data_IF_978526113720
#
_entry.id   IF_978526113720
#
_cell.length_a   1.000
_cell.length_b   1.000
_cell.length_c   1.000
_cell.angle_alpha   90.00
_cell.angle_beta   90.00
_cell.angle_gamma   90.00
#
_symmetry.space_group_name_H-M   'P 1'
#
loop_
_entity.id
_entity.type
_entity.pdbx_description
1 polymer ?
#
# COMPACT_ATOMS: atom_id res chain seq x y z
N UNK A 1 -17.50 7.27 3.58
CA UNK A 1 -16.76 6.91 4.76
C UNK A 1 -15.55 7.64 5.35
N UNK A 2 -15.08 7.17 6.10
CA UNK A 2 -14.11 8.01 7.14
C UNK A 2 -12.95 7.57 6.62
N UNK A 3 -11.86 8.26 6.47
CA UNK A 3 -10.28 8.50 6.01
C UNK A 3 -9.44 9.09 6.94
N UNK A 4 -8.34 8.08 7.77
CA UNK A 4 -7.56 8.45 8.51
C UNK A 4 -6.33 8.03 7.77
N UNK A 5 -5.17 9.07 8.22
CA UNK A 5 -3.93 8.89 7.43
C UNK A 5 -3.15 8.84 8.76
N UNK A 6 -2.29 7.39 8.53
CA UNK A 6 -1.74 6.61 9.71
C UNK A 6 -0.19 7.08 10.24
N UNK A 7 0.18 7.44 8.85
CA UNK A 7 1.67 7.55 8.22
C UNK A 7 2.14 5.83 8.51
N UNK A 8 3.86 5.82 8.55
CA UNK A 8 4.41 4.45 8.13
C UNK A 8 4.56 3.77 9.48
N UNK A 9 4.27 2.42 9.29
CA UNK A 9 4.58 1.34 10.27
C UNK A 9 3.60 0.79 10.95
N UNK A 10 3.59 -0.13 10.74
CA UNK A 10 2.65 -1.41 11.82
C UNK A 10 1.89 -0.72 12.94
N UNK A 11 2.65 -0.48 13.95
CA UNK A 11 1.97 0.08 14.67
C UNK A 11 0.86 1.15 14.96
N UNK A 12 1.22 2.18 13.86
CA UNK A 12 0.38 3.27 13.66
C UNK A 12 -0.72 2.83 13.02
N UNK A 13 -0.46 2.26 11.75
CA UNK A 13 -1.58 1.17 10.65
C UNK A 13 -2.67 0.81 11.43
N UNK A 14 -1.98 -0.16 13.07
CA UNK A 14 -2.83 -0.67 13.85
C UNK A 14 -4.14 -0.23 14.69
N UNK A 15 -3.70 1.23 15.27
CA UNK A 15 -4.29 2.40 15.99
C UNK A 15 -5.24 2.75 15.25
N UNK A 16 -4.59 3.32 14.26
CA UNK A 16 -6.06 3.71 12.77
C UNK A 16 -6.90 2.70 12.80
N UNK A 17 -6.33 1.87 12.30
CA UNK A 17 -7.70 1.07 12.16
C UNK A 17 -8.84 0.24 13.52
N UNK A 18 -7.93 0.24 14.39
CA UNK A 18 -8.46 0.22 15.77
C UNK A 18 -9.89 1.31 15.89
N UNK A 19 -9.03 2.62 15.70
CA UNK A 19 -9.81 3.98 15.96
C UNK A 19 -10.88 3.86 14.44
N UNK A 20 -10.79 3.06 13.32
CA UNK A 20 -11.97 3.01 12.91
C UNK A 20 -13.24 1.85 12.80
N UNK A 21 -12.62 0.86 13.62
CA UNK A 21 -13.16 -0.21 14.29
C UNK A 21 -14.35 0.25 15.52
N UNK A 22 -13.62 1.49 16.32
CA UNK A 22 -14.23 1.67 17.33
C UNK A 22 -15.24 2.89 17.13
N UNK A 23 -15.47 3.54 15.67
CA UNK A 23 -16.08 4.47 15.22
C UNK A 23 -17.43 3.57 14.32
N UNK A 24 -17.67 2.13 14.46
CA UNK A 24 -18.11 1.23 14.05
C UNK A 24 -17.71 1.42 12.20
N UNK A 25 -16.64 1.43 11.46
CA UNK A 25 -16.61 0.77 10.29
C UNK A 25 -16.92 -0.80 10.31
N UNK A 26 -17.43 -1.19 8.94
CA UNK A 26 -18.04 -2.52 8.96
C UNK A 26 -16.68 -2.92 8.19
N UNK A 27 -15.96 -2.65 7.37
CA UNK A 27 -14.62 -2.48 6.43
C UNK A 27 -13.56 -1.86 6.35
N UNK A 28 -12.17 -2.35 6.45
CA UNK A 28 -11.24 -1.32 6.68
C UNK A 28 -10.32 -1.74 5.30
N UNK A 29 -10.10 -0.23 4.86
CA UNK A 29 -9.21 -0.73 3.31
C UNK A 29 -7.97 0.02 4.02
N UNK A 30 -7.08 -0.82 3.75
CA UNK A 30 -5.56 -0.46 3.27
C UNK A 30 -5.49 0.16 1.97
N UNK A 31 -5.12 1.34 2.30
CA UNK A 31 -5.14 2.23 0.76
C UNK A 31 -3.40 2.76 0.77
N UNK A 32 -2.90 2.80 -0.18
CA UNK A 32 -1.50 3.32 0.06
C UNK A 32 -0.13 3.27 -1.42
N UNK A 33 1.13 3.29 -0.96
CA UNK A 33 1.95 2.67 -2.16
C UNK A 33 2.74 1.27 -1.49
N UNK A 34 3.38 0.59 -2.40
CA UNK A 34 3.92 -0.48 -2.00
C UNK A 34 5.49 -0.81 -3.15
N UNK A 35 6.04 -0.98 -2.74
CA UNK A 35 7.15 -1.70 -3.54
C UNK A 35 6.80 -2.83 -4.16
N UNK A 36 7.85 -2.97 -5.31
CA UNK A 36 7.56 -3.98 -6.18
C UNK A 36 8.76 -5.16 -5.51
N UNK A 37 8.27 -6.62 -5.60
CA UNK A 37 9.94 -8.04 -5.59
C UNK A 37 10.11 -8.34 -6.45
N UNK A 38 9.15 -8.39 -7.70
CA UNK A 38 9.38 -9.55 -9.09
C UNK A 38 9.29 -7.90 -9.90
N UNK A 39 10.38 -8.23 -11.10
CA UNK A 39 11.04 -7.64 -12.26
C UNK A 39 9.85 -7.29 -13.05
N UNK A 40 8.34 -8.52 -12.96
CA UNK A 40 7.39 -7.72 -14.20
C UNK A 40 6.38 -6.63 -13.71
N UNK A 41 6.78 -6.30 -12.12
CA UNK A 41 5.85 -5.22 -12.08
C UNK A 41 6.19 -3.71 -12.24
N UNK A 42 5.83 -2.85 -12.74
CA UNK A 42 5.97 -1.45 -12.91
C UNK A 42 5.31 -0.53 -11.51
N UNK A 43 6.24 0.58 -11.94
CA UNK A 43 6.04 1.70 -11.08
C UNK A 43 4.57 2.50 -11.83
N UNK A 44 3.99 2.62 -10.76
CA UNK A 44 1.82 3.09 -11.17
C UNK A 44 1.37 2.01 -10.54
N UNK A 45 1.85 1.11 -11.18
CA UNK A 45 0.65 -0.27 -11.93
C UNK A 45 -0.58 -0.31 -10.30
N UNK A 46 -1.33 -1.04 -10.13
CA UNK A 46 -2.42 -0.91 -9.31
C UNK A 46 -1.94 -2.62 -8.94
N UNK A 47 -2.42 -3.15 -7.43
CA UNK A 47 -2.43 -3.65 -7.09
C UNK A 47 -3.52 -4.08 -6.22
N UNK A 48 -4.74 -4.94 -6.00
CA UNK A 48 -5.26 -5.63 -5.21
C UNK A 48 -5.58 -6.53 -4.55
N UNK A 49 -4.13 -7.00 -3.58
CA UNK A 49 -4.07 -8.45 -3.53
C UNK A 49 -5.40 -9.54 -3.41
N UNK A 50 -5.17 -10.59 -3.48
CA UNK A 50 -5.91 -11.60 -2.96
C UNK A 50 -5.47 -12.35 -1.45
N UNK A 51 -4.51 -11.49 -0.70
CA UNK A 51 -4.03 -11.42 0.14
C UNK A 51 -2.77 -11.50 0.80
N UNK A 52 -2.62 -10.74 2.07
CA UNK A 52 -1.47 -9.99 2.88
C UNK A 52 -0.82 -11.02 3.36
N UNK A 53 0.53 -11.32 3.48
CA UNK A 53 1.22 -12.37 4.02
C UNK A 53 2.15 -11.35 5.10
N UNK A 54 2.30 -12.21 6.60
CA UNK A 54 3.82 -11.31 7.33
C UNK A 54 4.69 -12.06 7.40
N UNK A 55 5.33 -11.59 8.31
CA UNK A 55 6.94 -11.83 8.50
C UNK A 55 7.06 -13.36 8.41
N UNK A 56 6.14 -14.16 8.98
CA UNK A 56 6.32 -15.22 9.55
C UNK A 56 5.66 -16.31 8.61
N UNK A 57 4.99 -15.98 6.83
CA UNK A 57 4.55 -16.34 6.01
C UNK A 57 3.38 -16.80 6.29
N UNK A 58 2.34 -16.23 7.73
CA UNK A 58 1.21 -16.28 7.89
C UNK A 58 0.51 -15.71 6.63
N UNK A 59 -0.89 -16.14 5.84
CA UNK A 59 -1.35 -15.36 5.29
C UNK A 59 -2.76 -14.93 5.47
N UNK A 60 -3.10 -13.38 5.84
CA UNK A 60 -4.51 -12.73 5.79
C UNK A 60 -5.35 -12.65 4.58
N UNK A 61 -6.19 -13.82 4.00
CA UNK A 61 -7.35 -13.46 2.87
C UNK A 61 -7.99 -12.00 3.09
N UNK A 62 -8.04 -11.03 1.67
CA UNK A 62 -9.05 -10.26 2.44
C UNK A 62 -9.85 -10.83 1.98
N UNK A 63 -11.39 -9.89 1.87
CA UNK A 63 -12.64 -10.11 1.18
C UNK A 63 -12.74 -10.39 0.15
N UNK A 64 -13.58 -11.45 -0.50
CA UNK A 64 -13.39 -11.85 -1.64
C UNK A 64 -14.91 -10.74 -2.15
N UNK A 65 -15.72 -10.28 -1.78
CA UNK A 65 -17.05 -9.85 -2.51
C UNK A 65 -16.08 -8.54 -2.90
N UNK A 66 -15.37 -7.55 -1.76
CA UNK A 66 -15.34 -6.67 -1.52
C UNK A 66 -13.78 -6.40 -2.48
N UNK A 67 -13.05 -7.23 -2.70
CA UNK A 67 -12.16 -7.15 -3.83
C UNK A 67 -12.75 -7.20 -4.82
N UNK A 68 -13.55 -8.23 -5.33
CA UNK A 68 -14.51 -8.10 -6.72
C UNK A 68 -14.88 -6.66 -6.88
N UNK A 69 -15.74 -6.21 -6.22
CA UNK A 69 -16.13 -4.67 -6.13
C UNK A 69 -15.23 -3.69 -6.10
N UNK A 70 -13.74 -3.61 -5.75
CA UNK A 70 -12.92 -2.93 -5.65
C UNK A 70 -12.05 -2.96 -7.10
N UNK A 71 -11.73 -4.35 -7.74
CA UNK A 71 -11.36 -4.70 -8.99
C UNK A 71 -12.37 -3.61 -9.71
N UNK A 72 -13.35 -3.75 -9.92
CA UNK A 72 -14.35 -3.43 -10.97
C UNK A 72 -14.43 -2.00 -11.01
N UNK A 73 -14.79 -1.53 -9.88
CA UNK A 73 -14.96 0.13 -9.43
C UNK A 73 -13.87 1.22 -9.37
N UNK A 74 -12.31 0.46 -8.98
CA UNK A 74 -11.66 1.34 -8.27
C UNK A 74 -10.23 0.99 -8.97
N UNK A 75 -10.12 -0.28 -9.38
CA UNK A 75 -8.91 -0.38 -10.36
C UNK A 75 -8.46 -1.54 -11.20
N UNK A 76 -9.75 -1.30 -11.88
CA UNK A 76 -9.44 -2.05 -13.36
C UNK A 76 -8.03 -2.78 -14.13
N UNK A 77 -7.81 -3.72 -13.96
CA UNK A 77 -6.62 -4.04 -14.14
C UNK A 77 -5.71 -4.21 -13.28
N UNK A 78 -5.86 -3.96 -12.03
CA UNK A 78 -5.06 -4.45 -10.73
C UNK A 78 -4.40 -5.42 -11.24
N UNK A 79 -3.14 -5.69 -10.67
CA UNK A 79 -2.49 -7.40 -10.08
C UNK A 79 -3.36 -7.65 -8.99
N UNK A 80 -3.73 -9.08 -8.98
CA UNK A 80 -4.18 -9.47 -7.60
C UNK A 80 -2.97 -10.79 -6.82
N UNK A 81 -1.64 -10.24 -7.60
CA UNK A 81 -0.60 -11.47 -6.39
C UNK A 81 -0.42 -11.01 -4.84
N UNK A 82 -0.36 -11.83 -4.01
CA UNK A 82 -0.12 -11.71 -2.87
C UNK A 82 0.90 -10.26 -2.58
N UNK A 83 0.56 -9.64 -1.20
CA UNK A 83 1.22 -8.72 -0.41
C UNK A 83 2.33 -9.52 0.55
N UNK A 84 3.41 -8.73 0.61
CA UNK A 84 4.07 -8.97 1.94
C UNK A 84 4.24 -8.34 2.86
N UNK A 85 3.72 -7.66 4.39
CA UNK A 85 3.98 -6.65 5.07
C UNK A 85 5.19 -7.11 5.84
N UNK A 86 6.15 -6.39 5.79
CA UNK A 86 7.88 -5.99 6.09
C UNK A 86 8.06 -5.06 6.87
N UNK A 87 8.71 -5.11 7.70
CA UNK A 87 9.39 -4.11 9.12
C UNK A 87 9.83 -3.15 8.38
N UNK A 88 11.28 -3.00 7.53
CA UNK A 88 11.60 -2.21 6.92
C UNK A 88 11.59 -1.65 5.73
N UNK A 89 12.18 -0.60 5.26
CA UNK A 89 12.35 -0.23 3.93
C UNK A 89 13.28 -1.34 2.89
N UNK A 90 12.66 -1.58 2.12
CA UNK A 90 14.14 -2.36 1.08
C UNK A 90 14.55 -1.90 0.31
N UNK A 91 15.97 -1.65 0.36
CA UNK A 91 16.73 -0.86 -0.61
C UNK A 91 17.44 -1.29 -1.79
N UNK A 92 18.20 -2.54 -1.24
CA UNK A 92 19.28 -3.10 -2.52
C UNK A 92 17.58 -4.01 -2.93
N UNK A 93 17.97 -4.30 -4.48
CA UNK A 93 17.25 -4.95 -5.11
C UNK A 93 17.56 -6.42 -4.70
N UNK A 94 18.78 -7.29 -4.13
CA UNK A 94 19.17 -8.44 -3.63
C UNK A 94 18.02 -8.62 -2.42
N UNK A 95 17.91 -8.04 -1.83
CA UNK A 95 16.69 -7.67 -0.42
C UNK A 95 15.62 -7.67 -0.95
N UNK A 96 14.83 -7.36 -1.66
CA UNK A 96 14.00 -8.08 -2.69
C UNK A 96 13.58 -9.07 -3.41
N UNK A 97 14.27 -9.50 -4.14
CA UNK A 97 14.84 -10.70 -4.86
C UNK A 97 14.62 -11.60 -3.40
N UNK A 98 15.48 -11.52 -2.36
CA UNK A 98 15.28 -12.86 -1.58
C UNK A 98 14.11 -12.71 -0.57
N UNK A 99 13.43 -11.59 0.09
CA UNK A 99 11.93 -11.84 0.17
C UNK A 99 10.94 -12.28 -0.59
N UNK A 100 11.11 -12.03 -1.91
CA UNK A 100 9.95 -12.71 -2.92
C UNK A 100 10.79 -13.82 -3.18
N UNK A 101 11.84 -14.53 -2.78
CA UNK A 101 12.16 -15.95 -3.08
C UNK A 101 11.70 -16.54 -1.72
N UNK A 102 11.38 -15.86 -0.32
CA UNK A 102 10.94 -16.88 0.62
C UNK A 102 9.71 -16.70 0.78
N UNK A 103 8.75 -15.37 0.67
CA UNK A 103 7.33 -15.32 0.69
C UNK A 103 6.55 -15.96 -0.62
N UNK A 104 7.10 -15.41 -1.75
CA UNK A 104 5.86 -15.81 -3.06
C UNK A 104 5.82 -14.28 -3.57
N UNK A 105 5.29 -13.72 -2.12
CA UNK A 105 4.63 -12.34 -2.72
C UNK A 105 5.44 -11.86 -3.60
N UNK A 106 4.51 -10.97 -5.02
CA UNK A 106 4.89 -10.05 -5.62
C UNK A 106 5.63 -8.84 -5.14
N UNK A 107 4.71 -8.40 -4.55
CA UNK A 107 4.78 -6.67 -3.97
C UNK A 107 5.39 -6.99 -2.19
N UNK A 108 5.50 -5.64 -1.86
CA UNK A 108 5.98 -5.07 -0.06
C UNK A 108 5.51 -4.02 0.20
N UNK A 109 4.77 -3.93 1.32
CA UNK A 109 4.68 -2.43 2.44
C UNK A 109 5.16 -2.84 4.06
N UNK A 110 4.74 -1.70 4.03
CA UNK A 110 4.72 -1.66 5.95
C UNK A 110 3.60 -1.93 6.89
N UNK A 111 2.24 -1.98 6.20
CA UNK A 111 1.24 -1.59 6.96
C UNK A 111 0.15 -2.85 6.80
N UNK A 112 -0.27 -3.32 6.08
CA UNK A 112 -1.48 -4.27 5.61
C UNK A 112 -1.80 -5.29 6.72
N UNK A 113 -0.64 -5.49 6.92
CA UNK A 113 -0.70 -6.89 8.17
C UNK A 113 -1.58 -6.31 9.09
N UNK A 114 -1.04 -5.11 9.48
CA UNK A 114 -1.47 -4.59 10.98
C UNK A 114 -3.17 -4.28 11.10
N UNK A 115 -3.75 -4.00 9.82
CA UNK A 115 -4.62 -3.78 9.52
C UNK A 115 -5.81 -4.76 9.26
N UNK A 116 -4.98 -5.67 8.54
CA UNK A 116 -5.19 -7.29 8.06
C UNK A 116 -6.00 -7.82 10.23
N UNK A 117 -5.31 -7.96 10.91
CA UNK A 117 -5.42 -8.31 12.08
C UNK A 117 -6.22 -7.57 12.75
N UNK A 118 -6.36 -6.46 12.75
CA UNK A 118 -7.52 -5.64 13.21
C UNK A 118 -8.61 -6.45 12.60
N UNK A 119 -8.74 -6.05 11.46
CA UNK A 119 -9.99 -6.47 10.75
C UNK A 119 -10.62 -7.87 10.91
N UNK A 120 -9.64 -9.08 11.25
CA UNK A 120 -10.17 -10.33 11.77
C UNK A 120 -10.36 -10.43 13.22
N UNK A 121 -9.86 -9.32 14.37
CA UNK A 121 -10.16 -9.61 15.44
C UNK A 121 -11.74 -8.85 15.32
N UNK A 122 -11.80 -8.18 14.90
CA UNK A 122 -13.60 -7.28 14.80
C UNK A 122 -14.31 -7.78 13.84
N UNK A 123 -14.06 -9.04 13.40
CA UNK A 123 -15.11 -9.25 12.41
C UNK A 123 -15.48 -8.32 10.87
N UNK A 124 -14.51 -7.82 10.43
CA UNK A 124 -14.32 -6.70 9.58
C UNK A 124 -14.61 -6.95 8.04
N UNK A 125 -14.85 -6.64 7.30
CA UNK A 125 -14.53 -6.88 5.47
C UNK A 125 -13.04 -6.06 5.28
N UNK A 126 -11.92 -6.87 4.73
CA UNK A 126 -10.72 -5.87 4.90
C UNK A 126 -10.43 -6.50 2.91
N UNK A 127 -9.76 -5.30 2.50
CA UNK A 127 -9.28 -5.14 1.24
C UNK A 127 -8.01 -4.53 1.14
N UNK A 128 -7.59 -4.02 0.53
CA UNK A 128 -5.67 -4.17 0.29
C UNK A 128 -5.93 -3.37 -0.89
N UNK A 129 -5.50 -1.96 -1.42
CA UNK A 129 -5.15 -0.93 -2.43
C UNK A 129 -3.88 -0.67 -2.58
N UNK A 130 -2.84 -0.75 -3.18
CA UNK A 130 -1.56 -0.43 -3.68
C UNK A 130 -1.22 0.22 -5.06
N UNK A 131 -0.19 0.93 -5.22
CA UNK A 131 0.30 1.73 -6.20
C UNK A 131 1.71 1.06 -6.37
N UNK A 132 2.20 1.11 -6.72
CA UNK A 132 3.25 0.30 -7.06
C UNK A 132 4.39 1.67 -7.33
N UNK A 133 5.15 1.83 -6.39
CA UNK A 133 5.98 3.07 -6.34
C UNK A 133 7.79 2.34 -6.83
N UNK A 134 8.25 2.01 -6.93
CA UNK A 134 9.52 1.37 -6.91
C UNK A 134 9.92 -0.27 -7.60
N UNK A 135 10.26 -0.18 -8.59
CA UNK A 135 10.65 -1.25 -9.26
C UNK A 135 11.46 -2.12 -8.36
N UNK A 136 11.39 -3.42 -9.14
CA UNK A 136 12.42 -4.82 -7.55
C UNK A 136 13.89 -4.32 -8.02
N UNK A 137 14.10 -4.05 -9.04
CA UNK A 137 15.43 -4.11 -10.36
C UNK A 137 16.07 -2.68 -9.63
N UNK A 138 15.25 -1.68 -8.89
CA UNK A 138 16.19 -0.25 -8.40
C UNK A 138 16.44 -0.42 -7.01
N UNK A 139 17.60 0.47 -6.81
CA UNK A 139 18.08 1.07 -6.02
C UNK A 139 17.63 2.41 -5.40
N UNK A 140 17.16 2.28 -3.92
CA UNK A 140 16.31 3.69 -3.89
C UNK A 140 17.44 4.34 -3.09
N UNK A 141 17.49 5.66 -3.29
CA UNK A 141 18.71 6.41 -2.89
C UNK A 141 18.71 6.30 -1.22
N UNK A 142 19.78 6.27 -0.40
CA UNK A 142 19.69 6.12 0.90
C UNK A 142 19.44 8.04 1.40
N UNK A 143 20.14 9.23 0.77
CA UNK A 143 19.65 10.10 1.23
C UNK A 143 18.06 10.26 1.01
N UNK A 144 17.28 9.86 0.21
CA UNK A 144 16.03 10.09 0.37
C UNK A 144 15.43 9.20 1.82
N UNK A 145 15.42 8.23 1.80
CA UNK A 145 14.50 7.15 2.90
C UNK A 145 15.32 8.48 4.04
N UNK A 146 16.57 8.74 4.19
CA UNK A 146 17.34 9.48 5.67
C UNK A 146 16.58 10.37 5.99
N UNK A 147 15.93 11.00 4.43
CA UNK A 147 14.99 12.71 4.91
C UNK A 147 13.60 12.23 4.53
N UNK A 148 13.36 11.30 4.76
CA UNK A 148 11.67 11.36 4.34
C UNK A 148 11.08 10.90 6.07
N UNK A 149 10.10 11.95 6.01
CA UNK A 149 9.46 11.50 7.59
C UNK A 149 8.61 10.75 8.14
N UNK A 150 8.06 10.08 8.95
CA UNK A 150 6.94 9.18 9.11
C UNK A 150 5.76 9.39 8.39
N UNK A 151 5.56 10.44 7.84
CA UNK A 151 4.42 10.63 7.01
C UNK A 151 4.59 10.94 5.15
N UNK A 152 5.74 10.20 4.74
CA UNK A 152 6.42 10.26 3.86
C UNK A 152 6.50 11.34 3.05
N UNK A 153 7.01 12.45 3.54
CA UNK A 153 6.87 14.20 3.24
C UNK A 153 8.89 13.87 3.13
N UNK A 154 9.32 14.53 2.30
CA UNK A 154 10.68 14.75 2.44
C UNK A 154 11.06 15.95 2.81
N UNK A 155 12.46 16.02 3.49
CA UNK A 155 12.91 16.93 4.43
C UNK A 155 13.49 17.90 3.07
N UNK A 156 13.38 18.70 2.44
CA UNK A 156 14.33 19.29 2.02
C UNK A 156 15.74 19.46 2.61
N UNK A 157 15.73 20.15 3.34
CA UNK A 157 17.10 20.91 3.94
C UNK A 157 18.26 19.43 4.11
N UNK A 158 17.34 18.84 4.48
CA UNK A 158 18.27 17.40 4.42
C UNK A 158 18.76 16.62 4.04
N UNK A 159 17.81 16.81 2.59
CA UNK A 159 18.15 15.96 1.81
C UNK A 159 19.31 16.62 0.62
N UNK A 160 19.34 18.11 0.92
CA UNK A 160 20.12 19.03 0.11
C UNK A 160 21.56 18.54 0.97
N UNK A 161 21.30 18.70 2.19
CA UNK A 161 22.91 18.13 2.85
C UNK A 161 23.45 16.94 2.20
N UNK A 162 22.23 15.91 2.31
CA UNK A 162 23.04 14.51 2.12
C UNK A 162 23.26 14.51 0.45
N UNK A 163 22.92 15.18 -0.33
CA UNK A 163 23.08 14.82 -1.91
C UNK A 163 24.94 15.86 -2.06
N UNK A 164 24.90 16.69 -1.21
CA UNK A 164 25.88 17.42 -1.10
C UNK A 164 27.28 16.33 -0.38
N UNK A 165 27.08 15.20 0.43
CA UNK A 165 27.68 14.49 0.81
C UNK A 165 27.55 13.21 -0.42
N UNK A 166 26.67 12.60 -1.57
CA UNK A 166 26.60 11.78 -2.20
C UNK A 166 26.11 12.24 -3.41
N UNK A 167 26.94 13.10 -4.12
CA UNK A 167 26.54 13.59 -5.57
C UNK A 167 26.09 12.74 -6.57
N UNK A 168 26.45 11.27 -6.52
CA UNK A 168 25.89 10.15 -7.35
C UNK A 168 24.27 10.35 -6.98
N UNK A 169 23.93 10.34 -5.83
CA UNK A 169 22.57 10.04 -5.93
C UNK A 169 21.51 11.11 -6.99
N UNK A 170 22.36 12.61 -6.79
CA UNK A 170 21.40 13.51 -7.94
C UNK A 170 21.55 12.59 -9.16
N UNK A 171 22.35 12.14 -10.04
CA UNK A 171 21.64 11.26 -11.22
C UNK A 171 20.51 10.52 -10.95
N UNK A 172 20.24 9.89 -9.80
CA UNK A 172 19.47 8.62 -9.47
C UNK A 172 17.49 9.93 -9.57
N UNK A 173 18.08 11.01 -9.28
CA UNK A 173 17.07 11.94 -8.78
C UNK A 173 15.72 12.42 -10.09
N UNK A 174 16.18 12.47 -11.02
CA UNK A 174 15.23 12.54 -12.65
C UNK A 174 14.29 10.82 -12.58
N UNK A 175 15.04 10.13 -12.54
CA UNK A 175 14.41 9.01 -12.64
C UNK A 175 13.31 8.61 -11.66
N UNK A 176 13.75 8.98 -10.23
CA UNK A 176 12.78 9.19 -8.87
C UNK A 176 11.59 9.71 -9.10
N UNK A 177 11.98 11.02 -9.53
CA UNK A 177 11.04 12.39 -9.81
C UNK A 177 10.10 11.39 -10.78
N UNK A 178 10.61 10.52 -12.04
CA UNK A 178 9.17 9.99 -12.93
C UNK A 178 8.31 9.27 -11.95
N UNK A 179 8.86 8.30 -11.27
CA UNK A 179 8.15 6.91 -9.82
C UNK A 179 6.86 8.00 -9.70
N UNK A 180 7.56 8.86 -9.06
CA UNK A 180 6.83 9.68 -7.27
C UNK A 180 5.66 10.23 -8.80
N UNK A 181 6.19 10.86 -9.32
CA UNK A 181 4.51 11.38 -10.64
C UNK A 181 4.12 10.52 -11.06
N UNK A 182 4.84 9.50 -11.38
CA UNK A 182 3.33 7.86 -12.23
C UNK A 182 2.75 7.47 -10.94
N UNK A 183 3.03 7.01 -10.04
CA UNK A 183 2.98 6.79 -8.67
C UNK A 183 1.63 7.52 -7.97
N UNK A 184 1.81 8.69 -8.19
CA UNK A 184 0.86 9.83 -7.66
C UNK A 184 0.01 9.72 -8.34
N UNK A 185 -0.02 10.32 -9.60
CA UNK A 185 -1.32 9.88 -10.76
C UNK A 185 -2.02 8.61 -10.11
N UNK A 186 -1.46 7.84 -10.37
CA UNK A 186 -2.37 6.47 -9.90
C UNK A 186 -3.35 6.33 -8.79
N UNK A 187 -1.95 7.21 -7.80
CA UNK A 187 -2.63 7.15 -6.43
C UNK A 187 -3.93 7.99 -5.68
N UNK A 188 -3.79 9.04 -6.68
CA UNK A 188 -4.57 9.83 -7.16
C UNK A 188 -6.14 9.24 -7.46
N UNK A 189 -6.10 8.77 -8.78
CA UNK A 189 -7.00 8.18 -9.43
C UNK A 189 -7.82 7.34 -8.93
N UNK A 190 -6.94 6.60 -7.78
CA UNK A 190 -7.31 5.47 -7.02
C UNK A 190 -8.36 6.04 -6.02
N UNK A 191 -7.63 7.70 -5.52
CA UNK A 191 -8.48 8.57 -4.32
C UNK A 191 -9.30 8.28 -4.82
N UNK A 192 -9.82 9.32 -5.95
CA UNK A 192 -10.89 9.97 -6.64
C UNK A 192 -12.18 8.43 -6.44
N UNK A 193 -11.57 7.46 -6.83
CA UNK A 193 -12.52 6.65 -6.81
C UNK A 193 -13.29 5.93 -5.97
N UNK A 194 -12.38 5.80 -4.58
CA UNK A 194 -12.97 5.06 -3.70
C UNK A 194 -14.36 5.45 -3.06
N UNK A 195 -14.61 7.00 -3.30
CA UNK A 195 -16.23 6.98 -2.64
C UNK A 195 -16.93 6.01 -3.50
N UNK A 196 -16.58 5.23 -4.39
CA UNK A 196 -18.14 4.17 -5.72
C UNK A 196 -17.74 3.60 -4.70
N UNK A 197 -16.71 2.50 -3.51
CA UNK A 197 -17.43 1.43 -2.74
C UNK A 197 -18.12 1.66 -1.66
N UNK A 198 -18.83 2.90 -1.35
CA UNK A 198 -20.01 3.65 -0.64
C UNK A 198 -21.03 3.21 -1.15
N UNK A 199 -21.34 3.54 -2.22
CA UNK A 199 -22.44 3.99 -3.02
C UNK A 199 -23.38 2.66 -3.41
N UNK A 200 -23.32 1.34 -3.86
CA UNK A 200 -24.02 -0.06 -3.97
C UNK A 200 -24.39 -0.66 -2.84
N UNK A 201 -24.12 -0.31 -1.60
CA UNK A 201 -24.68 -1.30 -0.16
C UNK A 201 -25.96 -0.62 0.32
N UNK A 202 -26.25 0.13 -0.49
CA UNK A 202 -27.68 0.92 -0.34
C UNK A 202 -28.92 1.09 -1.08
N UNK A 203 -28.54 -0.08 -1.84
CA UNK A 203 -29.71 -0.51 -2.94
C UNK A 203 -30.58 -1.68 -2.49
N UNK A 204 -30.07 -2.49 -1.62
CA UNK A 204 -30.34 -3.55 -0.81
C UNK A 204 -31.57 -3.48 0.04
N UNK A 205 -31.95 -2.54 0.16
CA UNK A 205 -32.95 -1.98 1.13
C UNK A 205 -34.27 -1.13 0.94
N UNK A 206 -34.69 -1.80 0.34
CA UNK A 206 -36.27 -1.33 0.23
C UNK A 206 -37.09 -2.17 0.59
N UNK A 207 -37.68 -1.86 1.31
CA UNK A 207 -38.56 -3.08 2.58
C UNK A 207 -39.48 -3.41 1.68
N UNK A 208 -39.52 -5.18 1.67
CA UNK A 208 -40.58 -5.77 0.78
C UNK A 208 -41.77 -5.40 1.50
N UNK A 209 -42.76 -4.48 0.74
CA UNK A 209 -44.20 -4.74 1.23
C UNK A 209 -44.89 -5.74 0.97
N UNK A 210 -45.22 -5.84 2.73
CA UNK A 210 -46.23 -6.86 2.68
C UNK A 210 -47.58 -6.73 1.83
#
# INVERSE_FOLDING_TARGET
>A
GECVVAGMGQERAHRAAQLLADRGARQLVSWGLAGALCPDLASGQLLCPAGVVDAQGRRYPVTTDLQAHCLEQVCLGAVTADLVTWHETLVEPEQKQALYRRTGARAVDMESVAIAQVARERNLEFVVLRVLFDPADRILPASILANTDPWGAVRLGGLVAALLRRPSDLLRLPGLARLARRSGQSLKAMADALPALNQDKNVDKEPNPL
#
